data_IF_713124369548
#
_entry.id   IF_713124369548
#
_cell.length_a   1.000
_cell.length_b   1.000
_cell.length_c   1.000
_cell.angle_alpha   90.00
_cell.angle_beta   90.00
_cell.angle_gamma   90.00
#
_symmetry.space_group_name_H-M   'P 1'
#
loop_
_entity.id
_entity.type
_entity.pdbx_description
1 polymer ?
#
# COMPACT_ATOMS: atom_id res chain seq x y z
N UNK A 1 26.84 -4.52 12.56
CA UNK A 1 26.12 -4.45 11.63
C UNK A 1 25.77 -2.51 11.21
N UNK A 2 26.37 -2.41 10.12
CA UNK A 2 26.30 -1.47 9.58
C UNK A 2 24.95 -1.04 9.81
N UNK A 3 24.69 0.22 9.81
CA UNK A 3 23.68 1.34 9.72
C UNK A 3 23.18 1.37 8.29
N UNK A 4 22.18 0.77 8.12
CA UNK A 4 21.84 1.15 6.47
C UNK A 4 21.42 3.13 6.60
N UNK A 5 22.40 3.03 5.01
CA UNK A 5 23.03 4.31 4.31
C UNK A 5 21.82 5.43 4.65
N UNK A 6 20.25 5.03 4.30
CA UNK A 6 19.30 5.95 4.36
C UNK A 6 19.01 6.34 5.70
N UNK A 7 19.32 6.08 6.78
CA UNK A 7 19.68 6.50 7.90
C UNK A 7 20.24 7.98 8.64
N UNK A 8 20.85 8.12 7.51
CA UNK A 8 22.12 9.61 7.72
C UNK A 8 21.16 9.66 6.67
N UNK A 9 19.57 10.58 6.00
CA UNK A 9 19.40 11.75 5.42
C UNK A 9 18.59 12.59 6.07
N UNK A 10 18.95 13.57 5.70
CA UNK A 10 18.60 14.96 6.37
C UNK A 10 17.68 15.77 5.97
N UNK A 11 16.11 15.48 5.84
CA UNK A 11 15.55 16.81 4.72
C UNK A 11 14.49 17.22 6.15
N UNK A 12 14.30 18.47 6.84
CA UNK A 12 13.41 18.97 7.67
C UNK A 12 12.25 17.76 8.07
N UNK A 13 11.68 17.42 6.87
CA UNK A 13 10.02 16.43 7.14
C UNK A 13 10.54 14.79 7.49
N UNK A 14 11.48 14.40 7.28
CA UNK A 14 12.44 13.72 7.59
C UNK A 14 12.81 12.84 8.60
N UNK A 15 13.52 14.59 9.65
CA UNK A 15 14.14 14.62 10.50
C UNK A 15 13.02 14.72 11.64
N UNK A 16 11.85 15.50 11.52
CA UNK A 16 10.91 15.55 12.41
C UNK A 16 10.02 14.57 12.52
N UNK A 17 9.53 13.56 11.02
CA UNK A 17 9.02 12.24 10.98
C UNK A 17 9.60 10.92 11.92
N UNK A 18 11.25 11.17 11.13
CA UNK A 18 11.97 10.23 12.26
C UNK A 18 11.79 10.38 13.86
N UNK A 19 12.35 11.90 14.04
CA UNK A 19 12.18 11.62 15.72
C UNK A 19 10.90 11.49 16.47
N UNK A 20 9.91 11.59 15.80
CA UNK A 20 8.17 11.11 16.62
C UNK A 20 8.25 9.48 16.39
N UNK A 21 8.34 8.72 15.03
CA UNK A 21 9.02 7.79 14.59
C UNK A 21 9.52 6.57 15.79
N UNK A 22 10.61 7.23 16.16
CA UNK A 22 11.17 6.47 17.21
C UNK A 22 10.60 7.01 18.21
N UNK A 23 10.26 8.16 18.49
CA UNK A 23 9.29 8.04 19.87
C UNK A 23 8.36 7.17 19.89
N UNK A 24 7.84 6.43 18.97
CA UNK A 24 6.88 5.53 19.09
C UNK A 24 5.38 5.78 18.15
N UNK A 25 5.58 7.14 17.51
CA UNK A 25 4.28 6.95 17.16
C UNK A 25 3.70 6.57 15.65
N UNK A 26 2.93 6.29 15.34
CA UNK A 26 2.84 5.38 14.18
C UNK A 26 2.06 6.01 13.18
N UNK A 27 1.55 7.11 13.50
CA UNK A 27 1.48 8.36 12.11
C UNK A 27 2.19 8.38 11.55
N UNK A 28 3.84 9.08 12.51
CA UNK A 28 4.95 9.25 12.04
C UNK A 28 5.87 8.08 11.04
N UNK A 29 5.25 7.21 11.78
CA UNK A 29 6.00 5.54 11.01
C UNK A 29 5.53 5.86 9.48
N UNK A 30 4.05 5.75 9.46
CA UNK A 30 3.54 5.85 7.73
C UNK A 30 3.77 6.87 7.36
N UNK A 31 3.87 8.29 7.85
CA UNK A 31 4.36 8.94 6.96
C UNK A 31 5.97 9.18 6.54
N UNK A 32 6.77 8.19 7.35
CA UNK A 32 7.96 8.53 6.69
C UNK A 32 8.22 7.32 5.48
N UNK A 33 7.51 6.37 6.09
CA UNK A 33 7.66 4.93 5.23
C UNK A 33 6.70 5.35 3.57
N UNK A 34 5.73 6.30 3.93
CA UNK A 34 5.64 7.23 2.57
C UNK A 34 6.52 7.70 1.86
N UNK A 35 7.07 8.50 2.89
CA UNK A 35 8.33 9.37 2.30
C UNK A 35 9.06 8.82 1.23
N UNK A 36 9.97 7.74 2.01
CA UNK A 36 10.61 6.86 1.42
C UNK A 36 10.04 6.42 -0.19
N UNK A 37 8.57 5.98 -0.17
CA UNK A 37 8.61 5.44 -1.04
C UNK A 37 8.11 5.96 -2.28
N UNK A 38 7.56 7.64 -1.86
CA UNK A 38 6.90 8.58 -2.93
C UNK A 38 7.59 9.55 -3.59
N UNK A 39 8.56 9.63 -2.91
CA UNK A 39 9.22 11.49 -2.56
C UNK A 39 10.65 10.97 -3.18
N UNK A 40 10.96 9.29 -3.42
CA UNK A 40 12.40 9.43 -3.81
C UNK A 40 12.30 8.54 -4.90
N UNK A 41 13.47 9.13 -5.56
CA UNK A 41 13.40 8.74 -6.92
C UNK A 41 14.98 7.89 -7.48
N UNK A 42 15.55 6.61 -7.04
CA UNK A 42 14.44 5.37 -7.17
C UNK A 42 13.81 5.61 -5.45
N UNK A 43 12.76 4.93 -5.39
CA UNK A 43 12.26 4.51 -4.07
C UNK A 43 13.07 3.85 -2.92
N UNK A 44 13.22 4.05 -2.12
CA UNK A 44 13.90 3.66 -1.07
C UNK A 44 13.06 2.46 -0.34
N UNK A 45 12.95 1.18 -1.05
CA UNK A 45 12.27 -0.17 -0.42
C UNK A 45 12.58 -0.39 0.63
N UNK A 46 13.82 -0.42 1.27
CA UNK A 46 14.50 -0.90 2.50
C UNK A 46 13.29 -0.16 4.05
N UNK A 47 14.19 1.07 3.74
CA UNK A 47 13.62 2.09 4.57
C UNK A 47 12.03 2.35 4.32
N UNK A 48 11.16 2.24 3.32
CA UNK A 48 9.98 2.42 3.32
C UNK A 48 9.53 0.93 4.15
N UNK A 49 10.08 -0.17 3.60
CA UNK A 49 9.20 -1.29 4.85
C UNK A 49 9.62 -1.61 5.49
N UNK A 50 10.68 -0.71 6.88
CA UNK A 50 11.04 -0.65 7.75
C UNK A 50 10.22 0.23 8.95
N UNK A 51 9.81 0.98 7.93
CA UNK A 51 8.49 1.85 8.80
C UNK A 51 7.40 1.77 8.57
N UNK A 52 7.08 1.41 7.46
CA UNK A 52 5.23 0.50 7.09
C UNK A 52 5.27 0.00 7.73
N UNK A 53 6.05 -1.74 8.11
CA UNK A 53 5.64 -2.52 8.89
C UNK A 53 5.25 -2.46 10.66
N UNK A 54 6.35 -1.67 11.28
CA UNK A 54 5.46 -1.58 12.89
C UNK A 54 4.29 -0.95 12.61
N UNK A 55 3.84 0.16 11.61
CA UNK A 55 2.83 1.36 11.54
C UNK A 55 1.63 0.36 11.40
N UNK A 56 1.75 -0.62 10.25
CA UNK A 56 0.56 -2.05 9.87
C UNK A 56 0.42 -2.61 10.74
N UNK A 57 1.17 -3.39 11.63
CA UNK A 57 0.87 -4.09 12.44
C UNK A 57 0.41 -3.24 13.99
N UNK A 58 0.74 -1.63 14.29
CA UNK A 58 0.08 -1.19 15.19
C UNK A 58 -1.45 -1.11 14.81
N UNK A 59 -1.74 -1.00 13.43
CA UNK A 59 -2.98 -1.17 13.43
C UNK A 59 -3.26 0.13 12.11
N UNK A 60 -2.14 1.28 11.88
CA UNK A 60 -2.30 2.22 10.82
C UNK A 60 -2.90 1.86 9.13
N UNK A 61 -4.09 1.91 8.77
CA UNK A 61 -4.61 1.99 7.73
C UNK A 61 -3.94 2.48 6.38
N UNK A 62 -3.52 3.58 7.04
CA UNK A 62 -2.36 4.14 5.54
C UNK A 62 -0.62 3.97 5.85
N UNK A 63 -0.21 3.09 6.68
CA UNK A 63 0.57 2.32 6.28
C UNK A 63 0.32 0.63 6.07
N UNK A 64 -1.14 -0.31 6.26
CA UNK A 64 -1.47 -1.24 5.83
C UNK A 64 -1.17 -0.78 3.80
N UNK A 65 -2.24 -0.02 3.40
CA UNK A 65 -2.25 0.28 2.38
C UNK A 65 -0.57 0.48 1.36
N UNK A 66 0.04 1.28 1.92
CA UNK A 66 1.46 1.24 1.75
C UNK A 66 2.73 0.45 1.60
N UNK A 67 1.99 -0.38 2.74
CA UNK A 67 2.85 -1.54 2.89
C UNK A 67 2.60 -2.58 1.48
N UNK A 68 1.35 -2.94 1.66
CA UNK A 68 0.35 -3.48 0.64
C UNK A 68 0.84 -3.41 -0.71
N UNK A 69 1.25 -2.11 -1.26
CA UNK A 69 1.49 -1.22 -2.37
C UNK A 69 3.09 -2.16 -2.36
N UNK A 70 3.87 -1.55 -1.59
CA UNK A 70 5.34 -2.15 -1.69
C UNK A 70 5.68 -3.25 -2.09
N UNK A 71 4.55 -4.15 -1.24
CA UNK A 71 4.96 -5.70 -1.56
C UNK A 71 4.65 -5.78 -2.76
N UNK A 72 3.71 -5.59 -3.50
CA UNK A 72 3.14 -5.74 -4.69
C UNK A 72 3.80 -5.17 -5.85
N UNK A 73 4.08 -4.03 -5.97
CA UNK A 73 4.77 -3.39 -6.71
C UNK A 73 6.53 -3.22 -6.95
N UNK A 74 7.35 -3.57 -5.71
CA UNK A 74 8.27 -3.51 -5.79
C UNK A 74 8.94 -4.74 -5.42
N UNK A 75 8.31 -5.50 -4.80
CA UNK A 75 8.62 -7.02 -3.91
C UNK A 75 8.38 -8.23 -4.67
N UNK A 76 7.73 -8.40 -5.35
CA UNK A 76 6.61 -9.43 -6.03
C UNK A 76 6.39 -10.02 -4.04
N UNK A 77 6.35 -9.42 -3.38
CA UNK A 77 5.22 -10.26 -2.45
C UNK A 77 3.71 -9.95 -2.04
N UNK A 78 3.22 -11.25 -3.12
CA UNK A 78 1.90 -10.58 -3.36
C UNK A 78 0.80 -11.33 -2.27
N UNK A 79 1.02 -12.47 -1.56
CA UNK A 79 0.75 -13.00 -0.68
C UNK A 79 0.51 -11.84 0.72
N UNK A 80 1.67 -11.40 0.85
CA UNK A 80 1.94 -10.22 2.12
C UNK A 80 1.32 -9.32 1.71
N UNK A 81 1.11 -8.60 0.13
CA UNK A 81 0.56 -7.76 -0.03
C UNK A 81 -1.01 -8.06 -0.14
N UNK A 82 -1.59 -9.20 -0.36
CA UNK A 82 -3.25 -8.99 0.37
C UNK A 82 -3.36 -9.27 1.28
N UNK A 83 -2.75 -10.25 2.33
CA UNK A 83 -2.94 -10.04 3.31
C UNK A 83 -3.43 -8.15 4.07
N UNK A 84 -2.42 -7.24 3.87
CA UNK A 84 -2.30 -5.85 4.73
C UNK A 84 -3.34 -5.41 3.58
N UNK A 85 -3.58 -5.27 2.07
CA UNK A 85 -4.48 -4.58 1.83
C UNK A 85 -6.26 -5.07 2.50
N UNK A 86 -6.09 -6.57 2.18
CA UNK A 86 -7.36 -7.09 2.89
C UNK A 86 -7.91 -6.30 3.93
N UNK A 87 -6.79 -6.45 5.27
CA UNK A 87 -6.87 -5.46 6.35
C UNK A 87 -7.18 -4.01 6.67
N UNK A 88 -6.63 -3.51 5.32
CA UNK A 88 -6.93 -1.68 5.03
C UNK A 88 -8.49 -1.82 4.98
N UNK A 89 -8.57 -2.67 3.56
CA UNK A 89 -10.29 -3.14 3.17
C UNK A 89 -10.85 -2.88 4.03
N UNK A 90 -11.04 -3.91 5.23
CA UNK A 90 -11.72 -4.44 6.15
C UNK A 90 -12.22 -3.15 6.89
N UNK A 91 -11.06 -2.02 7.07
CA UNK A 91 -11.00 -1.14 7.97
C UNK A 91 -12.24 0.14 7.10
N UNK A 92 -12.48 -0.29 5.66
CA UNK A 92 -13.17 0.70 4.90
C UNK A 92 -12.10 1.48 3.78
N UNK A 93 -10.90 1.38 3.66
CA UNK A 93 -10.19 1.81 2.90
C UNK A 93 -10.27 1.90 1.58
N UNK A 94 -10.93 2.65 0.68
CA UNK A 94 -11.36 2.52 -0.68
C UNK A 94 -9.80 2.37 -1.57
N UNK A 95 -8.73 2.85 -1.23
CA UNK A 95 -7.69 2.17 -2.55
C UNK A 95 -6.68 0.80 -1.79
N UNK A 96 -7.40 0.28 -0.39
CA UNK A 96 -6.83 -0.71 -0.25
C UNK A 96 -8.01 -1.79 -1.35
N UNK A 97 -9.11 -1.88 -1.52
CA UNK A 97 -9.89 -1.93 -2.31
C UNK A 97 -9.66 -1.75 -3.67
N UNK A 98 -9.13 -1.08 -4.02
CA UNK A 98 -8.99 -0.89 -5.68
C UNK A 98 -7.20 -1.90 -5.98
N UNK A 99 -6.36 -1.76 -4.61
CA UNK A 99 -5.29 -2.68 -4.96
C UNK A 99 -5.58 -3.45 -5.11
N UNK A 100 -6.29 -4.20 -4.10
CA UNK A 100 -7.02 -5.78 -4.29
C UNK A 100 -7.64 -6.17 -5.50
N UNK A 101 -8.15 -5.37 -6.26
CA UNK A 101 -8.80 -5.60 -7.76
C UNK A 101 -7.62 -5.55 -8.70
N UNK A 102 -6.79 -4.62 -8.72
CA UNK A 102 -5.61 -4.69 -9.03
C UNK A 102 -4.60 -5.95 -8.96
N UNK A 103 -4.68 -6.32 -7.90
CA UNK A 103 -3.84 -7.25 -7.00
C UNK A 103 -4.28 -9.31 -7.83
N UNK A 104 -5.44 -8.75 -7.83
CA UNK A 104 -6.53 -10.31 -8.02
C UNK A 104 -6.60 -10.29 -9.82
N UNK A 105 -6.29 -9.24 -10.82
CA UNK A 105 -6.74 -9.10 -12.01
C UNK A 105 -5.14 -9.42 -12.35
N UNK A 106 -4.43 -9.12 -11.48
CA UNK A 106 -2.73 -9.74 -12.10
C UNK A 106 -2.33 -11.26 -11.64
N UNK A 107 -2.67 -11.88 -10.68
CA UNK A 107 -2.56 -13.29 -10.10
C UNK A 107 -2.52 -14.05 -11.26
N UNK A 108 -1.86 -15.93 -10.93
CA UNK A 108 -1.62 -16.38 -12.28
C UNK A 108 -2.07 -17.42 -11.98
N UNK A 109 -3.27 -18.13 -11.97
CA UNK A 109 -4.25 -17.23 -13.25
C UNK A 109 -5.12 -16.24 -12.34
N UNK A 110 -5.51 -15.02 -13.25
CA UNK A 110 -6.19 -14.26 -12.99
C UNK A 110 -7.61 -14.48 -12.66
N UNK A 111 -7.67 -13.91 -11.20
CA UNK A 111 -9.43 -13.72 -10.77
C UNK A 111 -10.19 -12.42 -11.22
N UNK A 112 -10.84 -12.47 -12.53
CA UNK A 112 -11.50 -11.42 -12.34
C UNK A 112 -12.59 -11.08 -11.94
N UNK A 113 -13.51 -12.22 -11.01
CA UNK A 113 -14.57 -12.46 -10.47
C UNK A 113 -14.12 -11.82 -9.00
N UNK A 114 -13.06 -11.76 -8.49
CA UNK A 114 -12.52 -11.23 -7.17
C UNK A 114 -12.30 -10.07 -7.66
N UNK A 115 -11.40 -9.78 -8.17
CA UNK A 115 -11.15 -8.30 -9.04
C UNK A 115 -12.29 -7.48 -9.42
N UNK A 116 -13.45 -7.86 -10.05
CA UNK A 116 -14.77 -7.19 -9.84
C UNK A 116 -15.20 -6.86 -8.79
N UNK A 117 -15.45 -7.52 -8.02
CA UNK A 117 -15.70 -7.47 -6.32
C UNK A 117 -15.64 -6.32 -5.54
N UNK A 118 -14.18 -6.67 -5.66
CA UNK A 118 -13.47 -5.59 -5.35
C UNK A 118 -13.26 -4.01 -5.84
N UNK A 119 -13.21 -4.29 -7.11
CA UNK A 119 -13.22 -2.43 -7.84
C UNK A 119 -14.94 -2.48 -7.44
N UNK A 120 -15.76 -3.00 -7.43
CA UNK A 120 -17.48 -2.52 -7.17
C UNK A 120 -16.95 -2.21 -5.78
N UNK A 121 -16.71 -2.77 -4.64
CA UNK A 121 -16.84 -2.42 -3.06
C UNK A 121 -15.53 -0.71 -3.02
N UNK A 122 -14.67 -0.29 -3.68
CA UNK A 122 -13.78 0.21 -3.86
C UNK A 122 -14.79 1.74 -4.79
N UNK A 123 -15.69 0.99 -5.30
CA UNK A 123 -16.55 2.65 -6.10
C UNK A 123 -17.29 2.75 -5.11
N UNK A 124 -17.70 1.84 -4.14
CA UNK A 124 -19.14 2.16 -3.51
C UNK A 124 -18.76 2.75 -1.92
N UNK A 125 -16.66 2.57 -2.22
CA UNK A 125 -16.49 3.14 -0.72
C UNK A 125 -16.03 4.69 -1.03
N UNK A 126 -16.28 4.99 -2.74
CA UNK A 126 -15.99 6.78 -3.30
C UNK A 126 -14.80 6.69 -4.25
N UNK A 127 -14.12 5.60 -4.32
CA UNK A 127 -12.98 5.47 -5.64
C UNK A 127 -13.43 5.28 -6.45
N UNK A 128 -13.50 6.94 -7.33
CA UNK A 128 -13.84 6.57 -8.55
C UNK A 128 -13.52 6.33 -10.04
N UNK A 129 -11.52 5.99 -9.53
CA UNK A 129 -10.78 5.28 -10.18
C UNK A 129 -11.36 4.02 -10.95
N UNK A 130 -11.55 3.30 -9.91
CA UNK A 130 -12.16 2.35 -9.69
C UNK A 130 -13.50 1.40 -11.06
N UNK A 131 -14.20 2.53 -11.05
CA UNK A 131 -14.90 2.52 -12.30
C UNK A 131 -14.71 2.81 -13.50
N UNK A 132 -13.72 3.55 -13.91
CA UNK A 132 -13.11 3.03 -14.98
C UNK A 132 -12.68 1.73 -15.54
N UNK A 133 -11.69 1.11 -14.27
CA UNK A 133 -11.46 0.25 -14.24
C UNK A 133 -12.43 -1.07 -14.70
N UNK A 134 -13.85 -0.87 -13.73
CA UNK A 134 -14.20 -2.12 -14.08
C UNK A 134 -14.98 -2.08 -15.25
N UNK A 135 -15.33 -1.07 -15.72
CA UNK A 135 -16.19 -0.52 -17.16
C UNK A 135 -15.01 -1.19 -18.39
N UNK A 136 -13.66 -1.20 -18.33
CA UNK A 136 -12.56 -2.12 -19.00
C UNK A 136 -12.50 -3.04 -18.59
N UNK A 137 -12.53 -3.74 -17.50
CA UNK A 137 -12.73 -5.07 -17.41
C UNK A 137 -14.12 -6.00 -17.58
N UNK A 138 -15.28 -5.53 -17.58
CA UNK A 138 -16.26 -5.71 -18.22
C UNK A 138 -16.48 -5.95 -19.66
N UNK A 139 -15.92 -4.75 -20.44
CA UNK A 139 -15.62 -4.55 -21.63
C UNK A 139 -14.97 -5.82 -22.27
N UNK A 140 -13.73 -6.50 -21.84
CA UNK A 140 -13.22 -7.58 -21.94
C UNK A 140 -13.66 -8.94 -21.57
N UNK A 141 -14.38 -9.04 -21.21
CA UNK A 141 -14.88 -10.64 -20.15
C UNK A 141 -16.39 -10.25 -19.91
N UNK A 142 -17.22 -10.40 -21.21
CA UNK A 142 -18.74 -10.58 -20.44
C UNK A 142 -19.07 -11.69 -20.07
N UNK A 143 -20.35 -11.63 -18.93
CA UNK A 143 -20.54 -12.56 -18.30
C UNK A 143 -21.38 -13.18 -19.17
#
# INVERSE_FOLDING_TARGET
MDRPAWRAERGLDVAAYRRAAVGGSVEAMANLGALYLDRMEPPNVDAARYWLEPGARAGNIGAMVRLGFLCMEHLGEFDTARLWLTSAAQAGDAYAMHNLGILYSRSDPPDFDAAREWFTRAVGSGNVVSAIVLRNLERYQPV
#
